data_IF_534862957625
#
_entry.id   IF_534862957625
#
_cell.length_a   1.000
_cell.length_b   1.000
_cell.length_c   1.000
_cell.angle_alpha   90.00
_cell.angle_beta   90.00
_cell.angle_gamma   90.00
#
_symmetry.space_group_name_H-M   'P 1'
#
loop_
_entity.id
_entity.type
_entity.pdbx_description
1 polymer ?
#
# COMPACT_ATOMS: atom_id res chain seq x y z
N UNK A 1 -22.37 1.44 -2.19
CA UNK A 1 -21.34 0.99 -2.05
C UNK A 1 -20.03 1.76 -1.98
N UNK A 2 -19.61 2.35 -1.10
CA UNK A 2 -18.56 3.19 -1.41
C UNK A 2 -17.08 2.61 -2.18
N UNK A 3 -17.48 3.13 -3.04
CA UNK A 3 -15.88 2.58 -3.96
C UNK A 3 -14.89 3.86 -2.95
N UNK A 4 -14.39 3.48 -2.31
CA UNK A 4 -13.26 3.72 -1.41
C UNK A 4 -12.00 3.27 -2.70
N UNK A 5 -11.65 4.53 -3.41
CA UNK A 5 -10.01 3.89 -3.67
C UNK A 5 -8.87 3.81 -2.98
N UNK A 6 -8.06 2.46 -3.51
CA UNK A 6 -6.82 2.78 -2.42
C UNK A 6 -6.06 3.20 -2.47
N UNK A 7 -4.65 3.95 -1.81
CA UNK A 7 -4.15 4.69 -2.10
C UNK A 7 -3.05 3.53 -1.65
N UNK A 8 -1.51 3.45 -2.07
CA UNK A 8 -0.57 2.07 -2.21
C UNK A 8 0.64 2.46 -1.85
N UNK A 9 1.09 2.20 -0.27
CA UNK A 9 2.26 2.81 -0.18
C UNK A 9 3.18 1.58 -0.31
N UNK A 10 3.13 0.53 -0.83
CA UNK A 10 4.44 -0.32 -0.95
C UNK A 10 3.49 -1.98 -1.19
N UNK A 11 4.59 -3.25 -1.30
CA UNK A 11 4.36 -4.47 -0.88
C UNK A 11 5.05 -5.05 -0.40
N UNK A 12 4.63 -5.72 0.86
CA UNK A 12 5.65 -6.62 1.78
C UNK A 12 5.14 -8.19 1.32
N UNK A 13 5.64 -9.11 2.07
CA UNK A 13 5.34 -10.49 2.61
C UNK A 13 4.60 -10.66 3.97
N UNK A 14 3.64 -10.93 3.52
CA UNK A 14 2.38 -10.92 4.55
C UNK A 14 0.94 -11.55 4.35
N UNK A 15 1.13 -12.98 4.46
CA UNK A 15 -0.16 -14.13 3.65
C UNK A 15 -1.62 -13.63 4.94
N UNK A 16 -1.32 -12.93 5.93
CA UNK A 16 -2.77 -12.49 6.89
C UNK A 16 -3.12 -11.00 6.71
N UNK A 17 -4.59 -11.27 7.30
CA UNK A 17 -4.79 -9.86 7.28
C UNK A 17 -3.97 -8.86 8.28
N UNK A 18 -3.81 -7.43 8.35
CA UNK A 18 -2.98 -6.68 8.65
C UNK A 18 -3.44 -5.50 9.07
N UNK A 19 -3.95 -4.99 10.23
CA UNK A 19 -3.67 -3.61 10.64
C UNK A 19 -3.02 -2.58 11.19
N UNK A 20 -2.34 -1.49 10.62
CA UNK A 20 -1.19 -0.75 11.14
C UNK A 20 -1.58 0.32 12.10
N UNK A 21 -0.63 0.53 13.44
CA UNK A 21 -1.24 1.36 14.20
C UNK A 21 -0.48 3.04 14.38
N UNK A 22 -0.36 3.13 13.06
CA UNK A 22 0.10 4.50 12.32
C UNK A 22 -0.51 4.95 10.99
N UNK A 23 -0.87 6.60 10.64
CA UNK A 23 -1.78 7.28 10.33
C UNK A 23 -0.88 7.36 8.86
N UNK A 24 -1.53 7.15 7.43
CA UNK A 24 -1.02 7.62 6.26
C UNK A 24 -1.57 8.87 5.71
N UNK A 25 -1.52 8.81 4.21
CA UNK A 25 -1.88 10.16 3.79
C UNK A 25 -3.54 10.84 4.33
N UNK A 26 -3.77 11.45 4.95
CA UNK A 26 -4.74 12.42 4.80
C UNK A 26 -5.20 11.49 6.75
N UNK A 27 -3.98 11.13 7.51
CA UNK A 27 -4.51 10.46 8.80
C UNK A 27 -5.81 8.96 8.23
N UNK A 28 -5.78 8.75 7.49
CA UNK A 28 -6.50 7.53 6.93
C UNK A 28 -5.54 5.97 8.04
N UNK A 29 -6.62 5.32 7.96
CA UNK A 29 -6.30 4.27 8.57
C UNK A 29 -5.27 3.10 7.16
N UNK A 30 -4.34 2.67 7.92
CA UNK A 30 -3.56 1.68 6.92
C UNK A 30 -3.55 0.16 7.52
N UNK A 31 -3.27 -0.46 6.29
CA UNK A 31 -4.13 -1.86 6.42
C UNK A 31 -3.54 -2.60 5.10
N UNK A 32 -3.71 -3.96 4.88
CA UNK A 32 -2.81 -5.41 4.12
C UNK A 32 -4.10 -5.63 3.04
N UNK A 33 -4.18 -5.79 1.78
CA UNK A 33 -4.64 -6.50 1.35
C UNK A 33 -3.89 -7.60 0.53
N UNK A 34 -4.52 -8.36 0.82
CA UNK A 34 -3.40 -9.74 0.51
C UNK A 34 -3.98 -10.58 -0.42
N UNK A 35 -2.92 -11.18 -1.16
CA UNK A 35 -3.06 -11.86 -1.81
C UNK A 35 -1.66 -13.33 -2.03
N UNK A 36 -2.10 -14.32 -1.32
CA UNK A 36 -1.06 -15.53 -1.56
C UNK A 36 -0.65 -15.26 0.09
N UNK A 37 0.93 -14.73 -0.43
CA UNK A 37 2.15 -14.36 0.61
C UNK A 37 2.04 -13.23 0.66
N UNK A 38 1.85 -12.26 -0.60
CA UNK A 38 1.91 -11.12 -0.62
C UNK A 38 0.77 -10.62 -0.16
N UNK A 39 1.34 -8.93 0.42
CA UNK A 39 -0.22 -7.80 0.78
C UNK A 39 0.57 -6.52 0.02
N UNK A 40 -0.70 -5.97 -0.30
CA UNK A 40 -0.31 -4.47 -1.01
C UNK A 40 -0.90 -3.52 0.59
N UNK A 41 -0.15 -2.91 0.91
CA UNK A 41 -0.03 -2.05 2.10
C UNK A 41 -0.93 -0.53 1.54
N UNK A 42 -2.20 -0.55 1.68
CA UNK A 42 -3.10 0.72 1.43
C UNK A 42 -3.78 1.17 2.59
N UNK A 43 -4.13 2.73 1.95
CA UNK A 43 -5.15 3.35 3.06
C UNK A 43 -6.55 3.96 2.04
N UNK A 44 -7.18 4.11 2.62
CA UNK A 44 -8.73 4.47 1.37
C UNK A 44 -8.49 6.17 1.40
N UNK A 45 -8.65 6.33 0.17
CA UNK A 45 -9.05 7.59 -0.71
C UNK A 45 -10.26 7.68 -1.14
N UNK A 46 -10.46 9.10 -0.93
CA UNK A 46 -12.03 9.45 -2.11
C UNK A 46 -11.30 10.16 -3.43
N UNK A 47 -9.73 10.55 -2.99
CA UNK A 47 -9.64 11.40 -4.25
C UNK A 47 -8.93 10.53 -5.29
N UNK A 48 -9.08 10.96 -6.36
CA UNK A 48 -8.28 10.54 -7.56
C UNK A 48 -7.16 10.67 -7.89
N UNK A 49 -6.21 11.64 -7.49
CA UNK A 49 -4.86 12.04 -7.23
C UNK A 49 -4.77 12.64 -6.12
N UNK A 50 -3.55 12.82 -5.49
CA UNK A 50 -3.23 13.35 -4.05
C UNK A 50 -2.26 14.34 -4.39
N UNK A 51 -2.36 15.90 -4.67
CA UNK A 51 -1.28 16.95 -4.41
C UNK A 51 0.31 16.44 -3.82
N UNK A 52 1.33 16.53 -4.36
CA UNK A 52 2.56 15.71 -3.76
C UNK A 52 3.20 17.35 -2.75
N UNK A 53 2.22 17.66 -2.12
CA UNK A 53 2.42 18.60 -0.83
C UNK A 53 3.04 18.04 -0.01
N UNK A 54 4.29 18.94 0.55
CA UNK A 54 5.10 17.94 1.73
C UNK A 54 4.62 17.67 2.59
N UNK A 55 2.86 17.65 3.29
CA UNK A 55 2.65 17.00 4.06
C UNK A 55 2.28 15.13 3.70
N UNK A 56 1.97 15.46 2.55
CA UNK A 56 1.48 14.16 2.17
C UNK A 56 2.61 13.24 1.52
N UNK A 57 3.28 14.11 1.29
CA UNK A 57 5.01 13.05 0.68
C UNK A 57 5.10 12.74 2.12
N UNK A 58 5.22 13.63 2.65
CA UNK A 58 5.97 12.81 4.18
C UNK A 58 5.17 11.77 4.81
N UNK A 59 3.42 12.01 4.70
CA UNK A 59 3.01 10.64 5.12
C UNK A 59 2.81 9.48 5.01
N UNK A 60 3.56 9.42 3.63
CA UNK A 60 3.82 8.53 3.21
C UNK A 60 5.27 7.87 3.12
N UNK A 61 6.06 9.04 3.43
CA UNK A 61 7.45 8.43 3.53
C UNK A 61 7.63 7.80 5.42
N UNK A 62 6.33 8.41 5.97
CA UNK A 62 6.48 7.98 7.49
C UNK A 62 5.99 6.35 7.55
N UNK A 63 5.01 6.03 6.52
CA UNK A 63 4.14 4.42 6.40
C UNK A 63 5.70 3.92 5.86
N UNK A 64 6.01 4.07 4.56
CA UNK A 64 7.11 3.59 4.37
C UNK A 64 8.25 3.28 5.47
N UNK A 65 8.75 4.31 6.16
CA UNK A 65 9.43 4.03 7.39
C UNK A 65 8.52 3.14 8.27
N UNK A 66 7.81 3.42 8.93
CA UNK A 66 7.49 2.57 9.53
C UNK A 66 7.21 0.87 9.16
N UNK A 67 6.99 0.40 7.89
CA UNK A 67 6.91 -0.52 7.29
C UNK A 67 8.29 -1.46 7.28
N UNK A 68 9.36 -0.33 6.75
CA UNK A 68 10.60 -0.83 7.32
C UNK A 68 11.31 -1.38 8.23
N UNK A 69 10.70 -1.05 9.74
CA UNK A 69 10.94 -1.53 10.54
C UNK A 69 10.68 -3.13 11.27
N UNK A 70 9.80 -3.75 10.15
CA UNK A 70 9.40 -4.97 10.66
C UNK A 70 9.12 -6.05 9.05
N UNK A 71 9.73 -6.01 7.85
CA UNK A 71 8.81 -6.04 6.85
C UNK A 71 9.94 -5.51 5.69
N UNK A 72 10.64 -6.18 4.74
CA UNK A 72 11.00 -6.40 3.69
C UNK A 72 9.77 -6.03 2.44
N UNK A 73 10.30 -4.40 2.49
CA UNK A 73 9.18 -3.53 1.27
C UNK A 73 9.76 -3.32 0.79
N UNK A 74 9.03 -3.66 -1.21
CA UNK A 74 8.61 -2.51 -2.26
C UNK A 74 8.31 -1.61 -2.05
N UNK A 75 9.10 -0.24 -2.11
CA UNK A 75 8.23 0.36 -2.04
C UNK A 75 7.13 1.03 -3.34
N UNK A 76 6.26 1.63 -2.91
CA UNK A 76 5.71 2.39 -4.68
C UNK A 76 5.75 3.61 -4.41
N UNK A 77 5.72 4.58 -5.89
CA UNK A 77 5.85 5.78 -5.77
C UNK A 77 5.07 6.41 -5.39
N UNK A 78 5.41 7.62 -4.82
CA UNK A 78 4.28 8.49 -4.48
C UNK A 78 2.78 8.48 -5.19
N UNK A 79 1.49 8.89 -4.79
CA UNK A 79 0.08 8.82 -5.58
C UNK A 79 -0.26 8.02 -6.34
N UNK A 80 0.57 6.94 -6.43
CA UNK A 80 -0.46 5.36 -6.51
C UNK A 80 -1.74 4.96 -5.93
N UNK A 81 -2.63 4.96 -7.19
CA UNK A 81 -4.11 4.85 -6.11
C UNK A 81 -4.33 4.06 -7.23
N UNK A 82 -5.30 2.79 -6.48
CA UNK A 82 -5.97 1.92 -7.40
C UNK A 82 -7.65 2.17 -7.51
N UNK A 83 -8.03 1.80 -8.22
CA UNK A 83 -9.92 2.30 -8.32
C UNK A 83 -10.58 1.33 -7.49
N UNK A 84 -10.22 0.53 -7.10
CA UNK A 84 -10.82 -0.70 -6.13
C UNK A 84 -9.95 -1.55 -5.47
N UNK A 85 -10.60 -1.94 -4.00
CA UNK A 85 -9.77 -3.58 -3.73
C UNK A 85 -9.17 -4.21 -5.30
N UNK A 86 -10.44 -4.56 -5.55
CA UNK A 86 -10.23 -5.66 -6.92
C UNK A 86 -9.18 -5.35 -7.53
N UNK A 87 -9.00 -3.70 -8.13
CA UNK A 87 -7.47 -3.59 -8.55
C UNK A 87 -6.51 -3.56 -8.17
N UNK A 88 -6.25 -3.60 -6.73
CA UNK A 88 -4.97 -4.23 -6.12
C UNK A 88 -5.30 -5.52 -6.02
N UNK A 89 -5.83 -6.11 -5.89
CA UNK A 89 -5.56 -7.44 -6.29
C UNK A 89 -5.33 -8.08 -7.13
N UNK A 90 -6.11 -7.81 -8.38
CA UNK A 90 -5.25 -8.04 -9.99
C UNK A 90 -4.04 -7.48 -10.03
N UNK A 91 -3.47 -6.51 -9.47
CA UNK A 91 -1.98 -5.66 -9.76
C UNK A 91 -1.20 -6.84 -8.28
N UNK A 92 -1.36 -7.47 -7.48
CA UNK A 92 -0.87 -8.39 -6.88
C UNK A 92 -0.81 -9.91 -7.42
N UNK A 93 -1.96 -10.29 -8.24
CA UNK A 93 -2.05 -11.53 -9.04
C UNK A 93 -1.19 -11.42 -10.18
N UNK A 94 -1.45 -10.40 -10.88
CA UNK A 94 -0.40 -10.34 -12.59
C UNK A 94 1.07 -10.24 -12.39
N UNK A 95 1.50 -9.52 -11.20
CA UNK A 95 2.95 -9.35 -10.57
C UNK A 95 3.54 -10.48 -10.23
N UNK A 96 2.68 -11.29 -9.42
CA UNK A 96 2.84 -12.09 -8.24
C UNK A 96 4.41 -12.88 -8.25
N UNK A 97 4.68 -13.03 -9.57
CA UNK A 97 6.26 -13.52 -9.73
C UNK A 97 7.33 -12.94 -9.39
N UNK A 98 6.84 -12.04 -10.17
CA UNK A 98 8.09 -10.42 -10.38
C UNK A 98 8.12 -10.07 -8.99
N UNK A 99 7.18 -9.32 -7.90
CA UNK A 99 7.25 -8.81 -6.73
C UNK A 99 7.99 -9.36 -5.57
N UNK A 100 7.59 -11.30 -5.94
CA UNK A 100 8.05 -11.89 -4.99
C UNK A 100 9.38 -12.34 -4.66
N UNK A 101 10.06 -12.21 -6.01
CA UNK A 101 11.52 -12.30 -6.55
C UNK A 101 12.10 -10.92 -5.97
N UNK A 102 11.68 -9.90 -6.55
CA UNK A 102 12.36 -8.92 -5.76
C UNK A 102 12.07 -8.19 -4.07
N UNK A 103 11.00 -8.90 -3.51
CA UNK A 103 11.24 -9.04 -2.33
C UNK A 103 12.44 -10.07 -1.08
N UNK A 104 12.25 -11.24 -2.10
CA UNK A 104 13.88 -12.23 -1.67
C UNK A 104 14.98 -11.53 -1.89
N UNK A 105 15.26 -10.54 -2.49
CA UNK A 105 16.34 -10.33 -3.37
C UNK A 105 17.07 -9.52 -2.34
#
# INVERSE_FOLDING_TARGET
>A
MSLERKYIYGIIEEPEPRRFNFSGVGDAEVYAINHQKLAAVVSDTGFEEIDPTRKNVRAHTVVQDELLKSYTLLPMGFGMIAGSKDDVLKLLEKNYHGLTRELTR
#
